data_IF_214011053689
#
_entry.id   IF_214011053689
#
_cell.length_a   1.000
_cell.length_b   1.000
_cell.length_c   1.000
_cell.angle_alpha   90.00
_cell.angle_beta   90.00
_cell.angle_gamma   90.00
#
_symmetry.space_group_name_H-M   'P 1'
#
loop_
_entity.id
_entity.type
_entity.pdbx_description
1 polymer ?
#
# COMPACT_ATOMS: atom_id res chain seq x y z
N UNK A 1 -5.58 -23.56 32.37
CA UNK A 1 -3.68 -23.19 32.67
C UNK A 1 -4.00 -22.15 33.87
N UNK A 2 -3.47 -21.69 34.43
CA UNK A 2 -3.41 -20.81 35.30
C UNK A 2 -3.65 -19.66 35.18
N UNK A 3 -4.15 -18.21 35.15
CA UNK A 3 -4.39 -17.11 34.87
C UNK A 3 -2.95 -16.69 34.86
N UNK A 4 -1.60 -16.69 35.61
CA UNK A 4 -0.30 -16.12 35.42
C UNK A 4 0.27 -16.76 34.46
N UNK A 5 0.07 -18.41 34.08
CA UNK A 5 0.54 -18.86 32.65
C UNK A 5 -0.05 -18.18 31.39
N UNK A 6 -1.40 -17.56 31.76
CA UNK A 6 -1.53 -16.84 30.42
C UNK A 6 -1.71 -15.70 30.40
N UNK A 7 -1.22 -15.14 30.96
CA UNK A 7 -0.40 -13.38 31.03
C UNK A 7 1.03 -13.76 30.35
N UNK A 8 1.68 -14.65 30.98
CA UNK A 8 3.04 -14.67 30.86
C UNK A 8 3.34 -15.43 28.77
N UNK A 9 1.97 -16.15 28.64
CA UNK A 9 1.89 -16.25 27.47
C UNK A 9 1.70 -14.78 26.34
N UNK A 10 1.33 -14.62 26.43
CA UNK A 10 0.35 -13.45 25.95
C UNK A 10 1.35 -12.30 26.12
N UNK A 11 2.23 -11.84 26.79
CA UNK A 11 3.76 -11.02 27.05
C UNK A 11 4.81 -11.30 26.35
N UNK A 12 5.04 -12.76 26.39
CA UNK A 12 5.85 -13.22 25.72
C UNK A 12 5.50 -12.69 24.01
N UNK A 13 4.85 -13.71 23.67
CA UNK A 13 4.17 -13.32 21.85
C UNK A 13 4.57 -11.80 21.94
N UNK A 14 3.63 -10.51 22.76
CA UNK A 14 4.13 -9.58 22.56
C UNK A 14 5.59 -9.19 22.05
N UNK A 15 6.45 -9.26 23.19
CA UNK A 15 7.96 -9.27 22.94
C UNK A 15 8.57 -9.48 22.07
N UNK A 16 8.29 -10.72 21.68
CA UNK A 16 8.57 -11.73 20.25
C UNK A 16 8.33 -10.66 19.22
N UNK A 17 7.09 -10.70 18.75
CA UNK A 17 6.66 -9.77 17.61
C UNK A 17 6.88 -8.35 17.65
N UNK A 18 7.49 -7.35 18.68
CA UNK A 18 7.97 -6.65 18.48
C UNK A 18 9.33 -6.70 18.39
N UNK A 19 10.18 -7.56 18.92
CA UNK A 19 11.77 -7.52 18.38
C UNK A 19 11.82 -7.94 16.81
N UNK A 20 10.84 -8.57 16.63
CA UNK A 20 10.84 -9.25 15.07
C UNK A 20 10.61 -7.84 14.61
N UNK A 21 9.30 -7.05 14.72
CA UNK A 21 9.60 -6.17 13.99
C UNK A 21 10.68 -4.93 13.71
N UNK A 22 11.85 -5.13 14.42
CA UNK A 22 12.62 -4.45 14.46
C UNK A 22 12.98 -2.69 14.99
N UNK A 23 11.64 -2.52 15.54
CA UNK A 23 10.62 -1.05 15.34
C UNK A 23 10.76 -0.78 17.25
N UNK A 24 11.21 0.66 17.50
CA UNK A 24 11.69 0.76 18.60
C UNK A 24 9.99 0.97 19.56
N UNK A 25 9.58 0.82 20.73
CA UNK A 25 8.15 0.89 21.20
C UNK A 25 7.07 2.28 21.00
N UNK A 26 8.25 3.55 21.12
CA UNK A 26 7.70 4.80 20.33
C UNK A 26 7.45 5.05 19.03
N UNK A 27 7.84 4.56 18.08
CA UNK A 27 7.96 4.06 17.37
C UNK A 27 6.38 3.21 16.47
N UNK A 28 6.53 2.44 16.92
CA UNK A 28 5.02 1.68 17.19
C UNK A 28 3.98 2.47 17.48
N UNK A 29 4.38 2.99 19.16
CA UNK A 29 2.84 3.76 19.32
C UNK A 29 2.58 5.14 18.42
N UNK A 30 3.73 5.91 17.51
CA UNK A 30 3.58 6.76 16.71
C UNK A 30 2.46 5.88 15.28
N UNK A 31 2.88 5.17 14.46
CA UNK A 31 2.45 4.01 13.90
C UNK A 31 1.00 3.70 13.88
N UNK A 32 0.81 2.84 14.90
CA UNK A 32 -0.59 2.20 15.19
C UNK A 32 -1.74 3.21 16.21
N UNK A 33 -1.16 4.65 16.62
CA UNK A 33 -1.93 5.34 17.26
C UNK A 33 -2.23 4.89 18.47
N UNK A 34 -1.51 3.57 19.27
CA UNK A 34 -1.58 3.31 20.57
C UNK A 34 -0.38 4.04 21.62
N UNK A 35 -0.75 4.07 22.98
CA UNK A 35 0.06 5.06 23.71
C UNK A 35 1.38 4.01 24.48
N UNK A 36 2.50 4.41 24.29
CA UNK A 36 4.03 3.90 24.10
C UNK A 36 3.69 3.25 25.81
N UNK A 37 2.86 3.58 26.61
CA UNK A 37 2.21 2.86 27.79
C UNK A 37 1.57 1.69 27.48
N UNK A 38 0.28 2.00 26.92
CA UNK A 38 -0.74 1.02 26.52
C UNK A 38 0.76 -0.52 26.30
N UNK A 39 1.50 -0.16 25.13
CA UNK A 39 2.39 -1.38 24.42
C UNK A 39 3.29 -1.78 25.76
N UNK A 40 3.86 -0.70 26.59
CA UNK A 40 4.32 -1.65 27.58
C UNK A 40 4.06 -2.27 28.91
N UNK A 41 2.42 -2.23 28.87
CA UNK A 41 1.39 -2.83 29.81
C UNK A 41 1.25 -4.14 28.77
N UNK A 42 1.13 -4.30 27.97
CA UNK A 42 1.12 -5.43 27.00
C UNK A 42 2.93 -6.56 26.86
N UNK A 43 3.65 -5.68 27.41
CA UNK A 43 4.96 -6.23 26.65
C UNK A 43 5.23 -7.06 28.66
N UNK A 44 4.44 -6.28 29.81
CA UNK A 44 4.18 -7.09 30.55
C UNK A 44 3.46 -7.64 30.95
N UNK A 45 2.00 -8.24 30.08
CA UNK A 45 0.76 -8.98 30.69
C UNK A 45 0.00 -8.27 31.58
N UNK A 46 0.20 -7.01 31.81
CA UNK A 46 -0.50 -5.94 32.73
C UNK A 46 -2.11 -5.87 32.37
N UNK A 47 -2.46 -5.89 31.39
CA UNK A 47 -3.90 -6.00 30.64
C UNK A 47 -4.64 -7.35 30.71
N UNK A 48 -5.40 -7.68 31.54
CA UNK A 48 -6.46 -8.49 31.68
C UNK A 48 -7.03 -8.62 30.65
N UNK A 49 -7.76 -8.19 29.68
CA UNK A 49 -8.42 -7.89 29.05
C UNK A 49 -8.52 -6.75 27.87
N UNK A 50 -7.53 -7.24 26.44
CA UNK A 50 -7.15 -6.06 25.48
C UNK A 50 -7.93 -6.49 24.79
N UNK A 51 -8.60 -5.14 24.70
CA UNK A 51 -9.71 -4.79 23.41
C UNK A 51 -9.33 -5.19 22.19
N UNK A 52 -10.04 -5.74 21.28
CA UNK A 52 -9.82 -6.36 19.82
C UNK A 52 -9.09 -5.36 19.40
N UNK A 53 -9.88 -3.98 19.25
CA UNK A 53 -9.24 -3.31 17.81
C UNK A 53 -8.26 -2.54 17.77
N UNK A 54 -7.57 -2.41 19.31
CA UNK A 54 -5.86 -2.44 20.18
C UNK A 54 -4.97 -3.21 19.66
N UNK A 55 -5.46 -4.51 19.51
CA UNK A 55 -4.41 -6.05 18.93
C UNK A 55 -4.64 -5.92 17.55
N UNK A 56 -5.74 -5.82 16.77
CA UNK A 56 -5.66 -5.38 15.63
C UNK A 56 -4.62 -4.23 15.01
N UNK A 57 -4.72 -2.84 15.09
CA UNK A 57 -4.03 -1.53 15.43
C UNK A 57 -2.56 -2.32 15.11
N UNK A 58 -1.86 -3.00 16.24
CA UNK A 58 -0.86 -3.38 16.62
C UNK A 58 -0.55 -4.57 15.77
N UNK A 59 -1.24 -5.14 15.83
CA UNK A 59 -1.09 -6.11 14.17
C UNK A 59 -0.83 -5.41 12.86
N UNK A 60 -1.48 -4.90 12.42
CA UNK A 60 -1.17 -4.29 11.35
C UNK A 60 0.32 -3.75 11.36
N UNK A 61 0.91 -2.48 12.30
CA UNK A 61 2.23 -2.03 12.78
C UNK A 61 2.73 -2.64 12.63
N UNK A 62 2.64 -3.98 13.37
CA UNK A 62 4.04 -5.26 13.59
C UNK A 62 3.73 -5.68 12.05
N UNK A 63 2.94 -5.38 10.42
CA UNK A 63 3.38 -5.91 9.42
C UNK A 63 2.64 -7.73 9.65
N UNK A 64 1.83 -7.95 10.22
CA UNK A 64 1.87 -9.68 10.35
C UNK A 64 0.98 -9.80 9.35
N UNK A 65 0.72 -11.27 8.63
CA UNK A 65 -0.16 -11.70 7.80
C UNK A 65 -1.40 -12.07 8.30
N UNK A 66 -2.37 -12.22 7.87
CA UNK A 66 -3.55 -12.79 8.03
C UNK A 66 -3.84 -13.79 9.26
N UNK A 67 -2.88 -14.79 9.14
CA UNK A 67 -2.61 -15.91 9.57
C UNK A 67 -2.11 -15.30 10.73
N UNK A 68 -1.33 -15.25 11.06
CA UNK A 68 -0.01 -14.82 11.97
C UNK A 68 -1.08 -13.64 13.20
N UNK A 69 -1.94 -12.83 12.36
CA UNK A 69 -3.42 -12.14 12.95
C UNK A 69 -4.16 -13.02 13.55
N UNK A 70 -4.19 -14.24 12.98
CA UNK A 70 -5.78 -15.37 13.80
C UNK A 70 -4.72 -16.10 14.88
N UNK A 71 -3.39 -16.38 14.56
CA UNK A 71 -2.62 -16.94 15.63
C UNK A 71 -2.53 -16.29 17.23
N UNK A 72 -2.03 -15.01 17.04
CA UNK A 72 -2.49 -13.66 17.95
C UNK A 72 -3.73 -13.91 18.57
N UNK A 73 -4.98 -13.77 17.70
CA UNK A 73 -5.99 -13.56 18.10
C UNK A 73 -6.31 -14.51 19.45
N UNK A 74 -6.12 -15.55 18.45
CA UNK A 74 -6.23 -17.55 19.38
C UNK A 74 -5.73 -17.14 20.62
N UNK A 75 -3.76 -16.39 20.99
CA UNK A 75 -3.56 -16.53 22.37
C UNK A 75 -3.96 -15.45 23.13
N UNK A 76 -4.96 -14.08 22.50
CA UNK A 76 -5.63 -13.75 23.23
C UNK A 76 -6.89 -14.33 23.62
N UNK A 77 -7.62 -15.43 23.55
CA UNK A 77 -8.27 -15.99 23.84
C UNK A 77 -9.72 -15.61 22.69
N UNK A 78 -9.25 -14.75 21.45
CA UNK A 78 -10.63 -14.32 20.92
C UNK A 78 -10.75 -14.88 19.48
N UNK A 79 -12.04 -14.85 18.70
CA UNK A 79 -12.44 -15.47 17.41
C UNK A 79 -11.27 -14.61 16.07
N UNK A 80 -11.11 -15.54 15.22
CA UNK A 80 -10.23 -15.38 14.36
C UNK A 80 -11.12 -13.85 13.56
N UNK A 81 -10.31 -13.50 12.40
CA UNK A 81 -10.74 -12.57 11.27
C UNK A 81 -11.69 -12.60 10.93
N UNK A 82 -12.34 -11.46 10.72
CA UNK A 82 -13.67 -11.89 10.03
C UNK A 82 -14.46 -10.73 9.59
N UNK A 83 -15.27 -10.53 8.82
CA UNK A 83 -15.16 -9.24 7.97
C UNK A 83 -15.95 -8.14 8.23
N UNK A 84 -16.16 -8.52 9.82
CA UNK A 84 -16.88 -7.34 10.31
C UNK A 84 -15.09 -6.75 10.99
N UNK A 85 -13.97 -7.36 10.71
CA UNK A 85 -12.63 -6.62 11.52
C UNK A 85 -12.20 -5.57 10.17
N UNK A 86 -12.65 -5.30 8.75
CA UNK A 86 -11.91 -4.97 7.84
C UNK A 86 -11.63 -3.13 8.05
N UNK A 87 -13.05 -2.83 9.00
CA UNK A 87 -13.12 -1.17 9.19
C UNK A 87 -11.91 -0.69 9.85
N UNK A 88 -11.65 -1.83 10.61
CA UNK A 88 -10.60 -1.71 11.99
C UNK A 88 -9.16 -1.78 10.89
N UNK A 89 -9.13 -2.35 10.27
CA UNK A 89 -7.87 -2.07 8.94
C UNK A 89 -7.76 -0.94 8.42
N UNK A 90 -8.70 -0.47 7.63
CA UNK A 90 -9.22 0.83 7.53
C UNK A 90 -8.62 1.81 8.08
N UNK A 91 -9.68 1.95 9.32
CA UNK A 91 -9.22 2.64 10.39
C UNK A 91 -7.38 3.06 10.90
N UNK A 92 -6.88 1.77 10.87
CA UNK A 92 -5.27 1.47 11.25
C UNK A 92 -4.57 2.43 10.42
N UNK A 93 -4.93 2.48 8.69
CA UNK A 93 -4.26 3.40 7.98
C UNK A 93 -4.58 5.20 8.30
N UNK A 94 -6.09 5.05 8.68
CA UNK A 94 -6.32 6.34 9.45
C UNK A 94 -5.57 7.11 10.06
N UNK A 95 -4.91 6.33 11.51
CA UNK A 95 -4.61 6.72 12.67
C UNK A 95 -2.87 6.98 12.54
N UNK A 96 -2.14 6.09 11.25
CA UNK A 96 -1.40 5.95 11.20
C UNK A 96 -0.25 7.16 11.15
N UNK A 97 0.69 7.60 12.07
CA UNK A 97 1.82 8.59 11.90
C UNK A 97 2.70 8.14 10.88
N UNK A 98 3.18 8.84 9.73
CA UNK A 98 4.30 8.79 8.71
C UNK A 98 6.07 9.09 10.26
N UNK A 99 6.52 8.20 9.88
CA UNK A 99 7.67 8.61 10.81
C UNK A 99 9.12 8.32 9.32
N UNK A 100 10.25 8.91 10.68
CA UNK A 100 11.05 9.18 10.13
C UNK A 100 12.30 8.15 9.61
N UNK A 101 11.65 7.16 10.42
CA UNK A 101 11.97 5.58 9.88
C UNK A 101 12.04 5.28 9.15
N UNK A 102 12.92 4.31 8.12
CA UNK A 102 12.36 3.40 7.30
C UNK A 102 11.52 2.42 7.91
N UNK A 103 9.64 2.42 7.30
CA UNK A 103 8.92 1.33 8.31
C UNK A 103 9.16 0.64 6.64
N UNK A 104 9.31 -0.66 7.11
CA UNK A 104 9.33 -1.65 5.96
C UNK A 104 7.95 -2.33 6.05
N UNK A 105 7.31 -2.87 4.72
CA UNK A 105 6.15 -3.61 4.77
C UNK A 105 6.32 -4.72 4.16
N UNK A 106 6.04 -5.91 4.74
CA UNK A 106 6.24 -6.72 4.23
C UNK A 106 4.85 -7.56 3.56
N UNK A 107 3.90 -7.14 3.65
CA UNK A 107 2.40 -7.80 3.26
C UNK A 107 1.99 -6.98 2.26
N UNK A 108 1.56 -7.36 1.11
CA UNK A 108 1.26 -6.34 -0.21
C UNK A 108 -0.19 -6.00 0.53
N UNK A 109 -1.34 -5.89 1.22
CA UNK A 109 -2.49 -5.71 1.89
C UNK A 109 -1.68 -4.38 3.28
N UNK A 110 -0.16 -4.67 3.73
CA UNK A 110 -0.33 -3.99 4.67
C UNK A 110 0.70 -2.56 4.08
N UNK A 111 1.32 -2.56 3.12
CA UNK A 111 1.91 -1.94 1.93
C UNK A 111 0.67 -1.15 1.10
N UNK A 112 -0.34 -1.66 1.13
CA UNK A 112 -1.38 -0.85 0.13
C UNK A 112 -2.08 -0.03 1.38
N UNK A 113 -2.33 -0.06 2.18
CA UNK A 113 -2.76 0.40 3.71
C UNK A 113 -1.92 1.87 3.82
N UNK A 114 -0.44 1.65 3.73
CA UNK A 114 0.35 2.81 3.70
C UNK A 114 0.55 3.73 2.62
N UNK A 115 0.09 2.89 1.79
CA UNK A 115 -0.50 3.54 0.33
C UNK A 115 -1.77 4.64 0.71
N UNK A 116 -2.83 4.01 1.03
CA UNK A 116 -3.57 4.95 1.46
C UNK A 116 -3.76 5.35 2.79
N UNK A 117 -2.98 5.65 3.87
CA UNK A 117 -2.43 6.39 4.60
C UNK A 117 -1.76 7.86 4.29
N UNK A 118 -1.14 7.65 3.31
CA UNK A 118 -0.17 8.93 2.36
C UNK A 118 -1.34 9.59 1.86
N UNK A 119 -2.01 8.88 1.02
CA UNK A 119 -2.98 9.79 -0.32
C UNK A 119 -4.13 10.55 0.88
N UNK A 120 -4.07 9.82 1.92
CA UNK A 120 -5.33 10.81 3.13
C UNK A 120 -4.76 12.25 3.53
N UNK A 121 -3.01 12.72 3.18
CA UNK A 121 -2.84 13.70 3.12
C UNK A 121 -2.69 14.42 2.29
N UNK A 122 -3.65 15.36 2.12
CA UNK A 122 -3.93 16.43 1.15
C UNK A 122 -2.17 17.20 0.74
N UNK A 123 -2.16 17.09 -0.79
CA UNK A 123 -0.98 17.73 -1.35
C UNK A 123 -0.93 17.10 -2.90
N UNK A 124 0.06 17.41 -3.27
CA UNK A 124 0.51 17.10 -4.87
C UNK A 124 1.22 15.99 -4.77
N UNK A 125 0.63 14.91 -5.57
CA UNK A 125 1.39 13.27 -5.81
C UNK A 125 1.91 13.43 -6.79
N UNK A 126 2.68 12.58 -6.81
CA UNK A 126 3.99 11.92 -7.97
C UNK A 126 4.00 10.57 -7.59
N UNK A 127 3.81 9.86 -8.47
CA UNK A 127 3.94 8.48 -8.43
C UNK A 127 4.68 7.90 -10.19
N UNK A 128 5.47 6.98 -9.83
CA UNK A 128 6.33 6.59 -10.55
C UNK A 128 6.11 5.24 -10.64
N UNK A 129 5.49 4.18 -11.43
CA UNK A 129 4.65 3.66 -11.34
C UNK A 129 5.19 2.39 -13.18
N UNK A 130 5.06 0.92 -13.13
CA UNK A 130 5.39 0.29 -14.23
C UNK A 130 3.89 -0.04 -15.19
N UNK A 131 2.84 0.00 -14.43
CA UNK A 131 1.57 -0.02 -15.10
C UNK A 131 0.67 1.25 -14.24
N UNK A 132 -0.82 0.90 -14.95
CA UNK A 132 -1.84 2.36 -14.19
C UNK A 132 -2.00 1.83 -12.65
N UNK A 133 -2.39 2.45 -12.07
CA UNK A 133 -2.94 2.81 -10.76
C UNK A 133 -3.66 1.73 -9.89
N UNK A 134 -2.95 0.91 -9.25
CA UNK A 134 -3.96 -0.36 -8.44
C UNK A 134 -5.15 0.11 -8.41
N UNK A 135 -5.38 1.61 -8.12
CA UNK A 135 -6.88 1.87 -7.45
C UNK A 135 -7.79 1.86 -8.95
N UNK A 136 -7.54 2.21 -9.97
CA UNK A 136 -8.22 1.75 -10.80
C UNK A 136 -8.65 1.09 -11.75
N UNK A 137 -7.89 -0.17 -10.74
CA UNK A 137 -8.98 -1.67 -11.80
C UNK A 137 -10.05 -1.73 -11.43
N UNK A 138 -11.01 -2.28 -11.77
CA UNK A 138 -12.25 -3.03 -11.85
C UNK A 138 -12.38 -3.67 -10.61
N UNK A 139 -13.80 -3.79 -9.79
CA UNK A 139 -14.37 -4.70 -9.10
C UNK A 139 -13.68 -5.72 -9.56
N UNK A 140 -12.77 -6.76 -8.76
CA UNK A 140 -12.99 -7.97 -9.13
C UNK A 140 -11.64 -8.50 -9.81
N UNK A 141 -10.86 -7.91 -10.18
CA UNK A 141 -9.90 -7.68 -11.23
C UNK A 141 -8.60 -8.29 -9.91
N UNK A 142 -8.41 -7.44 -9.23
CA UNK A 142 -7.49 -7.99 -7.74
C UNK A 142 -7.56 -9.08 -7.48
N UNK A 143 -9.04 -9.73 -6.90
CA UNK A 143 -9.21 -11.34 -7.14
C UNK A 143 -8.75 -12.11 -7.95
N UNK A 144 -8.76 -12.11 -9.17
CA UNK A 144 -8.30 -12.14 -10.12
C UNK A 144 -6.71 -12.82 -10.24
N UNK A 145 -6.19 -11.11 -10.69
CA UNK A 145 -4.89 -11.28 -10.84
C UNK A 145 -3.93 -12.01 -9.53
N UNK A 146 -4.26 -12.06 -8.04
CA UNK A 146 -3.78 -12.26 -7.25
C UNK A 146 -4.08 -13.47 -5.91
N UNK A 147 -4.83 -14.43 -6.73
CA UNK A 147 -5.86 -15.37 -6.52
C UNK A 147 -4.55 -15.93 -5.52
N UNK A 148 -3.42 -16.24 -5.75
CA UNK A 148 -2.51 -16.70 -4.61
C UNK A 148 -2.49 -16.02 -3.39
N UNK A 149 -2.38 -15.10 -3.14
CA UNK A 149 -2.67 -13.95 -2.02
C UNK A 149 -4.25 -14.26 -1.74
N UNK A 150 -5.43 -14.34 -2.63
CA UNK A 150 -6.22 -14.37 -1.99
C UNK A 150 -6.71 -16.06 -1.35
N UNK A 151 -5.91 -17.57 -1.90
CA UNK A 151 -6.45 -18.73 -1.52
C UNK A 151 -5.66 -18.34 -0.49
N UNK A 152 -4.74 -17.58 0.74
CA UNK A 152 -3.14 -17.27 2.04
C UNK A 152 -4.53 -17.54 2.81
N UNK A 153 -6.15 -16.64 2.75
CA UNK A 153 -7.12 -16.33 3.93
C UNK A 153 -8.00 -16.08 3.73
N UNK A 154 -8.97 -16.26 4.40
CA UNK A 154 -10.73 -16.17 4.05
C UNK A 154 -10.95 -14.80 3.48
N UNK A 155 -10.57 -14.41 4.42
CA UNK A 155 -11.07 -12.50 4.51
C UNK A 155 -10.22 -12.06 3.68
N UNK A 156 -8.96 -12.43 3.40
CA UNK A 156 -8.16 -11.19 1.71
C UNK A 156 -8.53 -11.33 0.70
N UNK A 157 -9.49 -11.51 0.22
CA UNK A 157 -10.10 -10.82 -1.33
C UNK A 157 -10.95 -9.41 -0.72
N UNK A 158 -12.00 -10.02 0.16
CA UNK A 158 -12.77 -8.95 1.05
C UNK A 158 -11.88 -7.68 1.33
N UNK A 159 -10.85 -7.87 2.38
CA UNK A 159 -9.76 -6.42 2.56
C UNK A 159 -9.27 -5.72 1.44
N UNK A 160 -8.97 -6.74 0.34
CA UNK A 160 -8.23 -6.51 -0.77
C UNK A 160 -9.33 -5.26 -2.08
N UNK A 161 -10.80 -5.93 -1.73
CA UNK A 161 -11.37 -4.62 -2.56
C UNK A 161 -11.85 -3.69 -1.77
N UNK A 162 -12.06 -3.90 -0.49
CA UNK A 162 -12.09 -3.17 0.46
C UNK A 162 -11.39 -1.36 0.57
N UNK A 163 -10.32 -2.16 0.30
CA UNK A 163 -9.35 -1.05 0.35
C UNK A 163 -8.96 -0.54 -1.07
N UNK A 164 -9.08 -1.29 -2.14
CA UNK A 164 -9.08 -0.93 -3.59
C UNK A 164 -10.29 0.50 -3.53
N UNK A 165 -11.32 -0.01 -3.42
CA UNK A 165 -12.45 1.34 -2.93
C UNK A 165 -12.34 2.13 -2.31
N UNK A 166 -11.81 2.37 -0.75
CA UNK A 166 -11.19 3.45 -0.09
C UNK A 166 -10.25 4.15 -0.78
N UNK A 167 -9.61 3.59 -1.21
CA UNK A 167 -8.35 4.16 -1.80
C UNK A 167 -8.55 5.01 -3.53
N UNK A 168 -9.60 4.28 -4.28
CA UNK A 168 -10.17 4.78 -5.03
C UNK A 168 -10.85 6.49 -4.96
N UNK A 169 -11.74 5.95 -4.09
CA UNK A 169 -12.83 7.37 -3.33
C UNK A 169 -11.36 8.55 -3.16
N UNK A 170 -10.70 8.27 -2.13
CA UNK A 170 -9.64 8.99 -1.85
C UNK A 170 -8.90 9.81 -2.81
N UNK A 171 -8.69 9.15 -4.01
CA UNK A 171 -7.75 9.80 -5.37
C UNK A 171 -8.78 10.58 -5.79
N UNK A 172 -9.83 10.22 -6.01
CA UNK A 172 -10.96 11.12 -6.51
C UNK A 172 -11.35 12.22 -6.15
N UNK A 173 -11.13 12.52 -4.33
CA UNK A 173 -11.07 13.52 -3.30
C UNK A 173 -9.88 14.00 -3.72
N UNK A 174 -8.41 13.21 -3.74
CA UNK A 174 -7.24 14.18 -4.38
C UNK A 174 -7.51 15.27 -5.79
N UNK A 175 -8.01 14.41 -6.50
CA UNK A 175 -7.86 14.99 -8.17
C UNK A 175 -9.14 16.18 -7.60
N UNK A 176 -10.09 16.38 -7.23
CA UNK A 176 -10.86 17.56 -6.97
C UNK A 176 -9.71 18.57 -7.12
N UNK A 177 -8.96 18.77 -5.70
CA UNK A 177 -8.07 19.78 -5.34
C UNK A 177 -6.42 19.97 -5.55
N UNK A 178 -5.71 18.72 -6.14
CA UNK A 178 -4.77 18.92 -5.93
C UNK A 178 -4.33 17.82 -7.50
N UNK A 179 -3.13 18.25 -7.66
CA UNK A 179 -2.10 17.12 -8.99
C UNK A 179 -1.78 16.08 -8.63
N UNK A 180 -2.12 15.28 -9.45
CA UNK A 180 -1.39 13.66 -9.41
C UNK A 180 -0.43 13.56 -10.92
N UNK A 181 0.24 13.38 -10.47
CA UNK A 181 1.18 13.06 -11.94
C UNK A 181 2.00 11.96 -11.46
N UNK A 182 1.26 10.90 -12.74
CA UNK A 182 1.72 9.49 -12.80
C UNK A 182 3.02 9.61 -14.28
N UNK A 183 3.94 9.10 -13.72
CA UNK A 183 4.97 8.69 -14.60
C UNK A 183 5.41 6.90 -15.04
N UNK A 184 5.05 6.52 -16.11
CA UNK A 184 5.07 5.31 -16.89
C UNK A 184 5.82 4.81 -17.89
N UNK A 185 6.60 4.33 -17.91
CA UNK A 185 7.44 3.76 -19.51
C UNK A 185 6.32 3.25 -20.60
N UNK A 186 6.40 4.13 -22.19
CA UNK A 186 6.17 3.60 -23.08
C UNK A 186 5.95 2.05 -23.28
N UNK A 187 7.05 1.45 -23.30
CA UNK A 187 7.27 -0.09 -23.34
C UNK A 187 6.45 -1.28 -22.16
N UNK A 188 6.88 -0.51 -20.95
CA UNK A 188 6.28 -0.73 -19.81
C UNK A 188 4.66 -0.94 -20.12
N UNK A 189 3.57 0.29 -20.08
CA UNK A 189 2.18 -0.04 -20.59
C UNK A 189 1.46 -0.71 -21.51
N UNK A 190 2.69 -0.65 -23.20
CA UNK A 190 2.67 -1.75 -23.73
C UNK A 190 2.46 -3.07 -23.28
N UNK A 191 3.77 -3.53 -23.15
CA UNK A 191 3.86 -4.99 -22.34
C UNK A 191 2.61 -5.31 -21.39
N UNK A 192 2.12 -4.56 -20.68
CA UNK A 192 1.34 -4.81 -19.60
C UNK A 192 0.04 -5.14 -20.68
N UNK A 193 -0.65 -4.89 -21.39
CA UNK A 193 -1.31 -5.12 -22.32
C UNK A 193 -1.31 -6.62 -23.11
N UNK A 194 -0.40 -7.02 -23.00
CA UNK A 194 0.18 -7.57 -24.32
C UNK A 194 0.41 -8.81 -22.84
N UNK A 195 -0.53 -10.24 -22.46
CA UNK A 195 -0.80 -11.19 -21.83
C UNK A 195 -0.61 -12.47 -22.81
N UNK A 196 0.35 -13.22 -22.31
CA UNK A 196 0.44 -14.35 -22.96
C UNK A 196 -0.43 -15.10 -22.32
N UNK A 197 -1.36 -15.77 -23.25
CA UNK A 197 -2.12 -17.36 -22.82
C UNK A 197 -3.25 -17.01 -21.86
N UNK A 198 -3.93 -15.93 -21.68
CA UNK A 198 -4.69 -15.60 -20.76
C UNK A 198 -5.91 -14.32 -20.97
N UNK A 199 -6.46 -14.78 -21.97
CA UNK A 199 -7.63 -13.97 -22.49
C UNK A 199 -8.73 -12.74 -21.46
N UNK A 200 -8.99 -13.68 -20.59
CA UNK A 200 -9.58 -13.12 -19.35
C UNK A 200 -8.87 -11.88 -18.60
N UNK A 201 -7.70 -12.06 -18.51
CA UNK A 201 -6.49 -11.50 -17.66
C UNK A 201 -6.35 -10.10 -19.20
N UNK A 202 -6.22 -10.57 -20.56
CA UNK A 202 -6.34 -9.38 -20.92
C UNK A 202 -7.58 -7.94 -20.87
N UNK A 203 -8.53 -9.00 -21.08
CA UNK A 203 -9.79 -7.95 -20.59
C UNK A 203 -9.45 -6.98 -19.56
N UNK A 204 -9.36 -7.89 -18.83
CA UNK A 204 -8.98 -6.86 -17.16
C UNK A 204 -7.88 -5.81 -17.31
N UNK A 205 -6.96 -6.07 -17.92
CA UNK A 205 -5.83 -5.09 -18.36
C UNK A 205 -6.58 -3.93 -19.31
N UNK A 206 -7.24 -4.36 -20.43
CA UNK A 206 -7.88 -3.30 -20.78
C UNK A 206 -8.80 -2.48 -20.25
N UNK A 207 -9.61 -2.96 -19.90
CA UNK A 207 -10.71 -1.87 -19.13
C UNK A 207 -9.71 -1.28 -17.80
N UNK A 208 -8.35 -1.79 -17.42
CA UNK A 208 -7.72 -1.08 -16.29
C UNK A 208 -7.06 0.45 -17.35
N UNK A 209 -7.00 0.12 -18.00
CA UNK A 209 -6.36 1.23 -19.38
C UNK A 209 -7.10 1.88 -19.55
N UNK A 210 -8.26 1.50 -20.14
CA UNK A 210 -9.93 2.15 -20.21
C UNK A 210 -10.14 3.37 -19.08
N UNK A 211 -9.82 2.27 -17.58
CA UNK A 211 -9.94 3.78 -16.65
C UNK A 211 -9.00 4.74 -16.36
N UNK A 212 -8.13 4.18 -16.42
CA UNK A 212 -6.68 5.22 -16.60
C UNK A 212 -6.85 6.59 -17.56
N UNK A 213 -7.58 6.22 -18.53
CA UNK A 213 -8.18 7.44 -19.91
C UNK A 213 -9.39 7.77 -19.53
N UNK A 214 -10.34 7.06 -19.09
CA UNK A 214 -11.90 8.02 -18.44
C UNK A 214 -11.16 8.53 -17.30
N UNK A 215 -9.87 8.82 -16.66
CA UNK A 215 -9.40 9.41 -15.16
C UNK A 215 -8.98 10.97 -15.98
N UNK A 216 -7.96 10.39 -16.72
CA UNK A 216 -7.62 11.38 -17.70
C UNK A 216 -8.35 12.62 -18.39
N UNK A 217 -9.72 11.83 -19.15
CA UNK A 217 -10.47 13.16 -19.75
C UNK A 217 -11.54 13.74 -18.45
N UNK A 218 -11.81 13.10 -17.46
CA UNK A 218 -12.99 13.83 -16.37
C UNK A 218 -11.84 14.62 -15.50
N UNK A 219 -10.71 14.40 -15.48
CA UNK A 219 -9.89 15.13 -13.92
C UNK A 219 -8.36 15.89 -14.96
N UNK A 220 -8.52 17.35 -14.68
CA UNK A 220 -7.82 17.71 -15.24
C UNK A 220 -6.29 18.06 -14.26
N UNK A 221 -6.42 17.83 -13.29
CA UNK A 221 -5.74 17.22 -12.24
C UNK A 221 -4.79 16.10 -12.30
N UNK A 222 -5.24 15.68 -13.34
CA UNK A 222 -4.85 14.30 -13.45
C UNK A 222 -3.33 14.16 -14.43
N UNK A 223 -2.33 13.87 -14.52
CA UNK A 223 -1.59 13.76 -15.89
C UNK A 223 -0.77 13.02 -15.40
N UNK A 224 -0.61 11.78 -16.86
CA UNK A 224 -0.32 10.81 -17.13
C UNK A 224 1.26 11.26 -18.11
N UNK A 225 2.61 11.04 -18.04
CA UNK A 225 3.62 11.04 -18.26
C UNK A 225 4.29 9.91 -18.86
N UNK A 226 4.08 10.04 -20.40
CA UNK A 226 4.89 8.44 -20.72
C UNK A 226 6.52 8.78 -20.65
N UNK A 227 7.22 7.96 -20.06
CA UNK A 227 9.01 8.41 -20.23
C UNK A 227 9.39 7.10 -21.35
N UNK A 228 10.64 7.82 -22.25
CA UNK A 228 11.03 6.60 -23.19
C UNK A 228 12.37 5.70 -22.46
N UNK A 229 12.60 5.33 -21.11
CA UNK A 229 13.04 4.17 -20.24
C UNK A 229 12.39 4.52 -19.25
N UNK A 230 12.51 2.94 -18.51
CA UNK A 230 11.94 2.09 -17.19
C UNK A 230 12.57 2.90 -15.96
N UNK A 231 11.95 3.02 -15.44
CA UNK A 231 12.82 3.23 -14.00
C UNK A 231 13.28 2.39 -13.35
N UNK A 232 13.74 1.82 -12.83
CA UNK A 232 14.45 0.51 -11.89
C UNK A 232 13.61 1.09 -10.40
N UNK A 233 13.12 2.01 -9.98
CA UNK A 233 12.52 2.53 -8.84
C UNK A 233 10.60 2.64 -9.01
N UNK A 234 9.88 2.29 -8.35
CA UNK A 234 8.93 2.02 -8.44
C UNK A 234 8.30 3.00 -6.90
N UNK A 235 7.83 4.38 -6.82
CA UNK A 235 7.89 4.62 -5.85
C UNK A 235 6.31 5.99 -5.49
N UNK A 236 6.04 6.83 -4.48
CA UNK A 236 4.76 7.16 -4.59
C UNK A 236 5.78 8.45 -4.08
N UNK A 237 5.64 10.22 -3.99
CA UNK A 237 5.79 10.87 -3.25
C UNK A 237 4.49 11.45 -3.45
N UNK A 238 4.43 12.04 -2.33
CA UNK A 238 3.07 12.79 -1.57
C UNK A 238 3.82 14.39 -1.34
N UNK A 239 3.28 15.78 -1.64
CA UNK A 239 3.95 16.84 -1.32
C UNK A 239 2.63 17.69 -1.01
N UNK A 240 2.60 17.80 0.75
CA UNK A 240 1.53 18.53 0.80
C UNK A 240 2.59 19.93 0.90
N UNK A 241 1.42 20.96 1.16
CA UNK A 241 1.84 22.62 0.85
C UNK A 241 2.58 23.15 1.97
N UNK A 242 2.63 22.45 3.12
CA UNK A 242 3.17 22.77 4.34
C UNK A 242 4.83 22.15 3.87
N UNK A 243 5.18 21.69 3.06
CA UNK A 243 6.50 20.74 2.52
C UNK A 243 7.14 20.26 4.24
N UNK A 244 6.15 20.23 5.34
CA UNK A 244 6.81 19.27 6.36
C UNK A 244 6.63 18.05 6.50
N UNK A 245 5.39 17.41 5.63
CA UNK A 245 4.86 16.02 5.56
C UNK A 245 5.26 15.63 4.67
N UNK A 246 5.91 16.11 3.60
CA UNK A 246 6.44 15.11 2.60
C UNK A 246 6.92 13.43 2.72
N UNK A 247 6.03 12.61 2.32
CA UNK A 247 6.28 11.38 2.42
C UNK A 247 6.43 10.59 1.50
N UNK A 248 7.13 9.31 1.26
CA UNK A 248 7.73 8.77 0.45
C UNK A 248 7.46 6.85 0.73
N UNK A 249 6.57 6.33 -0.04
CA UNK A 249 5.75 5.21 -0.09
C UNK A 249 6.79 4.77 -1.60
N UNK A 250 7.70 3.49 -1.20
CA UNK A 250 8.57 2.34 -2.33
C UNK A 250 8.07 1.48 -2.43
N UNK A 251 7.67 0.71 -3.84
CA UNK A 251 7.07 -0.50 -3.99
C UNK A 251 8.03 -1.51 -4.64
N UNK A 252 8.42 -2.67 -4.03
CA UNK A 252 9.67 -3.51 -3.81
C UNK A 252 8.38 -4.61 -5.22
N UNK A 253 9.14 -4.37 -6.68
CA UNK A 253 8.66 -5.06 -7.39
C UNK A 253 9.12 -6.31 -7.75
N UNK A 254 8.47 -7.75 -7.25
CA UNK A 254 9.07 -9.09 -7.39
C UNK A 254 9.28 -9.22 -8.90
N UNK A 255 10.80 -9.04 -9.63
CA UNK A 255 10.78 -9.57 -10.84
C UNK A 255 9.81 -10.98 -11.31
N UNK A 256 9.87 -11.84 -10.32
CA UNK A 256 8.97 -12.60 -10.88
C UNK A 256 8.34 -13.42 -9.72
N UNK A 257 6.99 -13.48 -10.03
CA UNK A 257 5.85 -14.09 -8.39
C UNK A 257 6.40 -15.62 -8.55
N UNK A 258 6.55 -16.31 -7.79
CA UNK A 258 6.79 -17.68 -7.30
C UNK A 258 5.62 -18.20 -6.63
N UNK A 259 4.88 -18.75 -6.70
CA UNK A 259 3.38 -19.00 -5.76
C UNK A 259 4.10 -20.31 -5.16
N UNK A 260 4.93 -19.77 -3.39
CA UNK A 260 5.27 -20.17 -2.39
C UNK A 260 5.80 -19.73 -1.29
N UNK A 261 5.04 -20.34 0.21
CA UNK A 261 5.41 -20.07 1.22
C UNK A 261 6.45 -19.07 1.73
N UNK A 262 6.21 -17.51 1.62
CA UNK A 262 7.27 -17.03 1.48
C UNK A 262 7.18 -15.74 3.13
N UNK A 263 7.71 -16.24 3.79
CA UNK A 263 8.20 -15.38 5.37
C UNK A 263 9.31 -14.23 4.97
N UNK A 264 8.61 -13.19 4.24
CA UNK A 264 9.08 -11.78 5.11
C UNK A 264 9.90 -11.24 3.70
N UNK A 265 9.38 -11.50 2.54
CA UNK A 265 9.86 -10.45 1.47
C UNK A 265 9.45 -8.65 2.16
N UNK A 266 10.39 -8.03 1.53
CA UNK A 266 9.95 -6.54 1.66
C UNK A 266 8.81 -6.43 0.25
N UNK A 267 7.88 -5.74 0.66
CA UNK A 267 6.42 -5.42 -0.56
C UNK A 267 6.86 -3.81 -0.63
N UNK A 268 7.30 -2.88 0.29
CA UNK A 268 8.18 -1.88 -0.12
C UNK A 268 8.30 -1.15 1.05
N UNK A 269 8.47 -0.25 1.36
CA UNK A 269 8.80 0.63 2.51
C UNK A 269 8.25 2.44 2.42
N UNK A 270 8.06 2.96 3.86
CA UNK A 270 7.76 4.30 3.98
C UNK A 270 8.29 4.72 4.73
N UNK A 271 8.83 6.16 4.21
CA UNK A 271 9.06 6.86 5.50
C UNK A 271 9.08 8.66 5.15
N UNK A 272 9.78 9.19 5.50
CA UNK A 272 9.65 10.60 6.17
C UNK A 272 11.11 11.77 5.98
N UNK A 273 12.23 10.48 5.77
CA UNK A 273 13.58 10.72 6.21
C UNK A 273 14.04 11.32 5.08
N UNK A 274 14.49 12.93 5.30
CA UNK A 274 15.20 13.52 4.09
C UNK A 274 16.14 13.39 3.27
N UNK A 275 17.42 12.65 3.74
CA UNK A 275 17.65 12.24 2.80
C UNK A 275 17.52 11.24 2.20
N UNK A 276 16.76 10.15 2.38
CA UNK A 276 16.05 9.42 1.86
C UNK A 276 15.26 10.14 0.33
N UNK A 277 14.23 10.83 0.93
CA UNK A 277 13.50 11.84 0.06
C UNK A 277 14.43 12.58 -1.12
N UNK A 278 15.33 12.98 -1.05
CA UNK A 278 16.33 13.95 -1.44
C UNK A 278 16.99 13.03 -2.59
N UNK A 279 17.31 11.72 -2.30
CA UNK A 279 17.34 10.97 -3.25
C UNK A 279 16.71 9.95 -4.36
N UNK A 280 15.25 10.78 -3.80
CA UNK A 280 13.96 10.23 -4.86
C UNK A 280 13.58 10.89 -5.62
N UNK A 281 13.60 12.60 -5.03
CA UNK A 281 13.31 13.97 -5.93
C UNK A 281 14.45 13.87 -6.88
N UNK A 282 16.15 13.24 -6.65
CA UNK A 282 16.83 13.41 -7.63
C UNK A 282 16.74 12.36 -8.75
N UNK A 283 16.16 11.01 -8.50
CA UNK A 283 15.75 10.12 -9.43
C UNK A 283 14.23 10.83 -10.33
N UNK A 284 14.01 11.33 -9.59
CA UNK A 284 12.22 12.32 -10.22
C UNK A 284 12.76 12.83 -11.26
N UNK A 285 14.12 13.84 -10.91
CA UNK A 285 14.30 14.98 -11.57
C UNK A 285 15.22 14.53 -13.17
N UNK A 286 15.66 13.09 -13.03
CA UNK A 286 15.80 12.63 -13.83
C UNK A 286 15.11 12.07 -15.02
N UNK A 287 14.08 11.54 -14.55
CA UNK A 287 12.84 10.59 -14.66
C UNK A 287 12.09 11.60 -16.09
N UNK A 288 12.01 13.31 -15.43
CA UNK A 288 11.33 14.42 -15.88
C UNK A 288 11.73 14.53 -17.00
N UNK A 289 13.35 14.29 -17.13
CA UNK A 289 14.17 14.68 -18.38
C UNK A 289 13.71 13.83 -19.58
N UNK A 290 13.48 12.65 -19.15
CA UNK A 290 13.07 11.32 -20.07
C UNK A 290 11.50 10.97 -20.32
N UNK A 291 10.82 12.39 -20.32
CA UNK A 291 9.28 12.29 -20.80
C UNK A 291 9.62 12.55 -22.38
N UNK A 292 9.03 11.69 -22.98
CA UNK A 292 8.81 11.35 -24.36
C UNK A 292 8.25 12.53 -24.87
N UNK A 293 8.82 13.82 -25.49
CA UNK A 293 8.09 14.88 -26.10
C UNK A 293 6.77 14.99 -27.18
N UNK A 294 6.65 14.05 -27.58
CA UNK A 294 5.63 13.36 -28.40
C UNK A 294 4.34 13.49 -27.83
N UNK A 295 4.45 12.43 -26.30
CA UNK A 295 3.63 12.31 -25.35
C UNK A 295 3.58 13.13 -24.49
N UNK A 296 3.77 14.37 -24.07
CA UNK A 296 3.56 15.16 -23.58
C UNK A 296 2.53 16.17 -23.21
N UNK A 297 1.75 16.16 -24.17
CA UNK A 297 0.11 16.69 -24.12
C UNK A 297 -1.06 15.90 -23.68
N UNK A 298 -2.05 16.14 -22.95
CA UNK A 298 -2.82 15.67 -22.55
C UNK A 298 -3.48 15.01 -23.81
N UNK A 299 -3.77 15.44 -24.42
CA UNK A 299 -4.75 15.40 -25.75
C UNK A 299 -3.64 13.66 -26.97
N UNK A 300 -2.39 14.37 -27.27
CA UNK A 300 -1.37 13.17 -27.48
C UNK A 300 -1.38 11.73 -27.00
N UNK A 301 -1.18 12.05 -25.45
CA UNK A 301 -1.83 11.02 -24.51
C UNK A 301 -2.77 10.13 -24.61
N UNK A 302 -3.98 11.24 -24.39
CA UNK A 302 -5.23 10.65 -24.85
C UNK A 302 -5.66 9.66 -25.79
N UNK A 303 -4.98 9.99 -27.12
CA UNK A 303 -5.25 9.71 -28.72
C UNK A 303 -4.22 7.92 -28.25
N UNK A 304 -2.88 8.28 -27.76
CA UNK A 304 -2.56 7.14 -27.51
C UNK A 304 -2.48 5.81 -27.34
N UNK A 305 -3.78 6.20 -25.67
CA UNK A 305 -4.19 5.23 -24.85
C UNK A 305 -5.14 4.61 -25.96
N UNK A 306 -6.22 5.31 -26.77
CA UNK A 306 -6.94 5.05 -27.67
C UNK A 306 -6.12 3.81 -28.12
N UNK A 307 -5.21 4.09 -29.09
CA UNK A 307 -4.99 3.36 -29.84
C UNK A 307 -4.28 2.27 -29.73
N UNK A 308 -3.72 2.23 -28.21
CA UNK A 308 -3.04 0.94 -27.47
C UNK A 308 -4.62 -0.33 -27.02
N UNK A 309 -6.16 0.53 -27.02
CA UNK A 309 -6.63 -0.32 -26.81
C UNK A 309 -7.39 -0.96 -27.98
N UNK A 310 -7.56 -0.39 -29.08
CA UNK A 310 -8.20 -0.71 -30.11
C UNK A 310 -9.64 -0.27 -30.89
#
# INVERSE_FOLDING_TARGET
>A
MPESRKREKKATLICELIAASKMPRNQLAAASGLTNTFIKDLEQGNIINVDRRKLLRLAVTLNLDLSRIDEMLRVFDRASLASEDIDIFIESAHKRKAVTAVYPHRNFYSYELAVYAMERIPGDQVIVNDRPLVCLREPGHRIFSDRSLVDSHPLYAELLEEIGRVRRSQFETNLATNRITLYICKKCIESYLVVDGNPEEEVWRQRHVANMLDYIQRFDNFSVNFTGICSYLLFSLNQPSNEKDVQLTFCAKPGHYIPSERPGRLAGFSTKNPVILNTFQDELSSIKEMVLPELSEKNTVEQYLEELLG
#
